data_IF_190994354135
#
_entry.id   IF_190994354135
#
_cell.length_a   1.000
_cell.length_b   1.000
_cell.length_c   1.000
_cell.angle_alpha   90.00
_cell.angle_beta   90.00
_cell.angle_gamma   90.00
#
_symmetry.space_group_name_H-M   'P 1'
#
loop_
_entity.id
_entity.type
_entity.pdbx_description
1 polymer ?
#
# COMPACT_ATOMS: atom_id res chain seq x y z
N UNK A 1 25.88 18.72 9.14
CA UNK A 1 25.28 17.18 8.92
C UNK A 1 24.70 17.85 9.55
N UNK A 2 22.95 17.10 8.75
CA UNK A 2 21.75 16.87 9.32
C UNK A 2 21.42 15.62 9.90
N UNK A 3 20.93 15.62 11.33
CA UNK A 3 20.48 14.08 11.81
C UNK A 3 19.02 13.85 12.07
N UNK A 4 18.34 13.10 11.48
CA UNK A 4 17.31 12.75 12.02
C UNK A 4 17.27 11.77 13.11
N UNK A 5 16.45 12.41 14.25
CA UNK A 5 16.51 11.55 15.75
C UNK A 5 14.86 11.30 16.19
N UNK A 6 13.97 11.98 15.13
CA UNK A 6 12.43 11.90 15.61
C UNK A 6 11.48 10.93 14.66
N UNK A 7 12.27 9.55 14.57
CA UNK A 7 11.04 8.73 14.21
C UNK A 7 10.09 8.17 14.95
N UNK A 8 9.82 8.21 16.17
CA UNK A 8 8.82 7.91 17.02
C UNK A 8 7.67 9.16 16.45
N UNK A 9 7.83 9.97 15.65
CA UNK A 9 6.63 11.13 15.20
C UNK A 9 6.27 10.53 13.81
N UNK A 10 7.24 10.83 13.04
CA UNK A 10 7.01 10.02 12.37
C UNK A 10 8.41 9.17 11.28
N UNK A 11 8.33 8.61 9.84
CA UNK A 11 9.61 8.13 9.63
C UNK A 11 8.98 8.22 7.94
N UNK A 12 10.69 8.36 7.53
CA UNK A 12 10.62 8.65 6.04
C UNK A 12 10.27 7.13 5.31
N UNK A 13 9.43 6.95 4.18
CA UNK A 13 9.10 6.21 3.52
C UNK A 13 10.17 5.22 2.78
N UNK A 14 10.34 3.97 3.06
CA UNK A 14 11.25 3.19 2.57
C UNK A 14 11.00 3.41 0.42
N UNK A 15 12.25 3.13 0.37
CA UNK A 15 11.87 3.50 -1.31
C UNK A 15 11.72 2.36 -1.89
N UNK A 16 11.58 1.38 -1.37
CA UNK A 16 10.16 -0.15 -2.04
C UNK A 16 9.43 0.05 -2.15
N UNK A 17 9.07 1.06 -0.86
CA UNK A 17 7.10 1.12 -0.79
C UNK A 17 7.22 1.89 -1.76
N UNK A 18 7.68 3.19 -1.62
CA UNK A 18 7.69 4.45 -2.55
C UNK A 18 7.70 3.56 -4.04
N UNK A 19 8.34 2.75 -4.52
CA UNK A 19 8.70 2.30 -5.74
C UNK A 19 7.06 1.02 -6.23
N UNK A 20 6.84 0.28 -5.12
CA UNK A 20 5.36 -0.34 -4.71
C UNK A 20 4.34 0.88 -5.05
N UNK A 21 4.21 1.87 -4.81
CA UNK A 21 2.97 2.91 -4.32
C UNK A 21 2.76 3.34 -5.98
N UNK A 22 4.26 4.04 -6.58
CA UNK A 22 3.75 4.84 -7.45
C UNK A 22 2.81 4.68 -8.60
N UNK A 23 3.07 2.82 -9.25
CA UNK A 23 1.96 3.03 -10.47
C UNK A 23 0.44 2.78 -9.75
N UNK A 24 0.16 3.10 -8.92
CA UNK A 24 -1.28 3.22 -8.01
C UNK A 24 -1.66 4.71 -7.90
N UNK A 25 -0.26 5.76 -8.29
CA UNK A 25 -0.76 7.17 -8.08
C UNK A 25 -0.85 7.32 -9.30
N UNK A 26 0.27 6.75 -10.73
CA UNK A 26 0.15 7.93 -11.88
C UNK A 26 -0.45 6.63 -12.57
N UNK A 27 -0.94 5.22 -12.78
CA UNK A 27 -1.52 4.70 -13.91
C UNK A 27 -2.76 3.87 -13.49
N UNK A 28 -3.13 3.34 -12.24
CA UNK A 28 -3.77 2.58 -11.50
C UNK A 28 -4.43 3.30 -10.57
N UNK A 29 -4.85 4.44 -10.68
CA UNK A 29 -5.83 5.44 -9.90
C UNK A 29 -6.90 5.36 -9.83
N UNK A 30 -7.34 4.41 -10.72
CA UNK A 30 -9.01 4.05 -10.66
C UNK A 30 -9.74 3.89 -8.85
N UNK A 31 -10.96 3.89 -9.24
CA UNK A 31 -11.52 3.41 -7.79
C UNK A 31 -12.04 1.81 -7.84
N UNK A 32 -11.07 1.62 -6.52
CA UNK A 32 -11.51 0.07 -6.57
C UNK A 32 -12.61 -0.70 -6.33
N UNK A 33 -13.43 0.01 -6.33
CA UNK A 33 -15.37 -0.46 -6.12
C UNK A 33 -15.86 -0.60 -7.53
N UNK A 34 -14.74 0.19 -8.55
CA UNK A 34 -15.52 0.09 -10.11
C UNK A 34 -15.48 -1.25 -10.59
N UNK A 35 -16.43 -2.19 -11.32
CA UNK A 35 -16.03 -2.64 -12.26
C UNK A 35 -15.62 -2.81 -13.10
N UNK A 36 -15.41 -1.62 -14.11
CA UNK A 36 -14.50 -1.50 -14.95
C UNK A 36 -12.72 -1.65 -15.09
N UNK A 37 -12.57 -1.92 -15.63
CA UNK A 37 -11.09 -2.40 -16.48
C UNK A 37 -9.83 -1.46 -15.29
N UNK A 38 -10.20 -0.45 -15.13
CA UNK A 38 -9.42 0.61 -14.38
C UNK A 38 -9.45 0.52 -12.82
N UNK A 39 -10.55 -0.19 -12.05
CA UNK A 39 -10.96 -0.40 -11.04
C UNK A 39 -10.19 -1.47 -10.42
N UNK A 40 -9.82 -2.73 -11.46
CA UNK A 40 -9.62 -4.03 -10.82
C UNK A 40 -8.29 -4.27 -10.55
N UNK A 41 -7.58 -3.18 -11.05
CA UNK A 41 -6.10 -3.45 -10.51
C UNK A 41 -5.73 -2.74 -9.34
N UNK A 42 -6.42 -1.60 -8.22
CA UNK A 42 -6.64 -1.22 -7.60
C UNK A 42 -7.76 -2.20 -6.59
N UNK A 43 -8.51 -2.99 -7.15
CA UNK A 43 -8.72 -3.22 -6.52
C UNK A 43 -7.97 -5.14 -5.83
N UNK A 44 -7.33 -5.84 -6.90
CA UNK A 44 -6.79 -6.90 -6.52
C UNK A 44 -5.24 -6.10 -5.53
N UNK A 45 -4.64 -5.54 -5.56
CA UNK A 45 -3.91 -4.46 -4.87
C UNK A 45 -4.33 -4.46 -2.89
N UNK A 46 -5.78 -3.90 -3.04
CA UNK A 46 -6.00 -4.36 -1.90
C UNK A 46 -5.78 -5.33 -1.19
N UNK A 47 -6.51 -5.95 -2.25
CA UNK A 47 -6.83 -7.42 -1.15
C UNK A 47 -5.54 -8.23 -0.85
N UNK A 48 -4.79 -7.77 -1.73
CA UNK A 48 -3.43 -8.52 -1.72
C UNK A 48 -2.71 -7.87 -0.42
N UNK A 49 -2.58 -6.24 0.11
CA UNK A 49 -1.74 -5.61 0.87
C UNK A 49 -2.53 -6.16 2.08
N UNK A 50 -4.20 -5.96 2.47
CA UNK A 50 -4.70 -6.98 3.07
C UNK A 50 -4.14 -8.57 3.84
N UNK A 51 -4.12 -9.51 3.02
CA UNK A 51 -3.67 -10.71 3.18
C UNK A 51 -2.15 -10.53 3.37
N UNK A 52 -1.15 -9.50 3.07
CA UNK A 52 -0.11 -8.99 3.53
C UNK A 52 0.41 -9.04 5.09
N UNK A 53 -0.95 -8.06 5.39
CA UNK A 53 -1.18 -7.23 6.75
C UNK A 53 -1.78 -7.99 7.89
N UNK A 54 -2.46 -9.48 6.95
CA UNK A 54 -3.37 -10.56 8.08
C UNK A 54 -2.07 -11.63 8.18
N UNK A 55 -1.15 -11.96 7.55
CA UNK A 55 0.04 -12.72 7.32
C UNK A 55 1.08 -12.64 8.66
N UNK A 56 1.43 -11.21 8.36
CA UNK A 56 2.68 -10.73 9.37
C UNK A 56 2.02 -10.63 10.58
N UNK A 57 0.82 -10.21 10.85
CA UNK A 57 0.07 -10.53 12.71
C UNK A 57 -0.60 -11.56 13.01
N UNK A 58 -0.92 -12.51 12.21
CA UNK A 58 -1.46 -14.00 12.62
C UNK A 58 -3.16 -13.97 12.39
N UNK A 59 -3.74 -13.03 11.95
CA UNK A 59 -5.15 -12.72 11.74
C UNK A 59 -5.54 -13.23 10.64
N UNK A 60 -6.64 -13.21 10.19
CA UNK A 60 -7.33 -13.73 9.06
C UNK A 60 -7.67 -12.53 7.97
N UNK A 61 -7.47 -12.57 6.78
CA UNK A 61 -7.88 -11.30 5.75
C UNK A 61 -9.00 -11.06 5.74
N UNK A 62 -9.94 -11.70 6.43
CA UNK A 62 -11.53 -10.70 6.58
C UNK A 62 -11.56 -10.06 7.45
N UNK A 63 -10.47 -10.10 8.69
CA UNK A 63 -10.69 -8.96 9.85
C UNK A 63 -10.43 -7.35 9.17
#
# INVERSE_FOLDING_TARGET
MKVYLDNNASTPIDSNVIKEMKPYIEEYYGNPSSGHWLGKKGKSAIENARKQVADLIGAKPSE
#
